data_IF_602599498822
#
_entry.id   IF_602599498822
#
_cell.length_a   1.000
_cell.length_b   1.000
_cell.length_c   1.000
_cell.angle_alpha   90.00
_cell.angle_beta   90.00
_cell.angle_gamma   90.00
#
_symmetry.space_group_name_H-M   'P 1'
#
loop_
_entity.id
_entity.type
_entity.pdbx_description
1 polymer ?
#
# COMPACT_ATOMS: atom_id res chain seq x y z
N UNK A 1 108.57 -36.00 -35.55
CA UNK A 1 107.94 -34.33 -35.79
C UNK A 1 106.67 -34.22 -36.14
N UNK A 2 105.59 -34.14 -35.61
CA UNK A 2 104.09 -34.02 -35.98
C UNK A 2 103.02 -34.13 -34.94
N UNK A 3 102.99 -33.37 -33.67
CA UNK A 3 102.20 -33.17 -32.92
C UNK A 3 102.03 -31.65 -32.57
N UNK A 4 102.28 -30.10 -33.39
CA UNK A 4 101.84 -29.25 -32.81
C UNK A 4 101.14 -28.54 -33.93
N UNK A 5 99.37 -29.29 -34.82
CA UNK A 5 98.50 -28.60 -35.60
C UNK A 5 97.17 -28.90 -35.07
N UNK A 6 96.69 -29.96 -34.55
CA UNK A 6 95.87 -30.26 -33.90
C UNK A 6 94.68 -29.13 -32.71
N UNK A 7 95.49 -28.56 -32.06
CA UNK A 7 94.89 -27.27 -31.16
C UNK A 7 94.41 -26.13 -31.66
N UNK A 8 95.26 -25.31 -32.84
CA UNK A 8 94.95 -24.42 -32.78
C UNK A 8 93.58 -24.58 -33.66
N UNK A 9 92.85 -25.49 -34.48
CA UNK A 9 91.55 -25.31 -34.71
C UNK A 9 90.72 -25.67 -34.23
N UNK A 10 90.80 -26.44 -32.77
CA UNK A 10 89.71 -26.71 -31.76
C UNK A 10 89.49 -24.97 -31.32
N UNK A 11 90.88 -24.54 -30.70
CA UNK A 11 90.75 -22.99 -30.23
C UNK A 11 89.50 -21.95 -31.06
N UNK A 12 90.02 -22.11 -32.70
CA UNK A 12 89.29 -20.89 -33.72
C UNK A 12 87.76 -21.46 -32.99
N UNK A 13 87.50 -22.53 -33.44
CA UNK A 13 85.84 -23.06 -33.75
C UNK A 13 85.20 -22.79 -32.10
N UNK A 14 86.09 -22.74 -31.12
CA UNK A 14 85.48 -22.37 -29.59
C UNK A 14 85.52 -21.22 -29.87
N UNK A 15 86.27 -20.15 -29.70
CA UNK A 15 86.16 -18.73 -30.66
C UNK A 15 84.95 -18.22 -31.44
N UNK A 16 84.88 -18.99 -33.18
CA UNK A 16 83.79 -18.51 -33.54
C UNK A 16 82.49 -19.03 -32.95
N UNK A 17 82.16 -19.92 -32.28
CA UNK A 17 81.18 -20.58 -31.39
C UNK A 17 80.43 -19.54 -30.27
N UNK A 18 81.80 -18.69 -29.20
CA UNK A 18 81.41 -17.81 -28.35
C UNK A 18 80.77 -16.31 -29.07
N UNK A 19 81.81 -16.17 -30.28
CA UNK A 19 81.25 -15.02 -31.37
C UNK A 19 79.63 -15.22 -31.64
N UNK A 20 79.29 -16.11 -32.16
CA UNK A 20 77.96 -16.64 -33.21
C UNK A 20 76.93 -16.01 -31.32
N UNK A 21 77.51 -17.17 -30.75
CA UNK A 21 76.45 -17.22 -29.33
C UNK A 21 76.11 -15.37 -28.82
N UNK A 22 77.53 -14.75 -29.04
CA UNK A 22 76.95 -13.34 -28.66
C UNK A 22 76.23 -12.41 -29.34
N UNK A 23 76.27 -12.86 -30.87
CA UNK A 23 75.75 -12.22 -31.59
C UNK A 23 74.56 -12.82 -31.85
N UNK A 24 74.07 -13.81 -31.44
CA UNK A 24 72.42 -14.18 -31.29
C UNK A 24 71.89 -13.93 -30.06
N UNK A 25 72.88 -13.71 -28.76
CA UNK A 25 72.17 -12.84 -27.53
C UNK A 25 71.76 -11.41 -27.83
N UNK A 26 73.01 -10.96 -28.26
CA UNK A 26 72.75 -9.42 -28.84
C UNK A 26 71.11 -9.02 -29.97
N UNK A 27 71.32 -10.12 -30.57
CA UNK A 27 70.30 -9.99 -31.59
C UNK A 27 68.55 -10.48 -31.07
N UNK A 28 68.79 -11.36 -29.76
CA UNK A 28 67.53 -11.73 -29.03
C UNK A 28 67.07 -10.38 -28.38
N UNK A 29 68.46 -9.89 -27.47
CA UNK A 29 68.17 -8.63 -26.69
C UNK A 29 67.36 -7.62 -27.60
N UNK A 30 68.23 -6.97 -28.71
CA UNK A 30 67.65 -6.38 -29.39
C UNK A 30 66.15 -6.22 -29.97
N UNK A 31 65.99 -7.83 -30.27
CA UNK A 31 64.46 -8.05 -30.71
C UNK A 31 63.63 -7.80 -29.45
N UNK A 32 64.10 -8.18 -28.31
CA UNK A 32 63.21 -7.91 -27.08
C UNK A 32 63.33 -6.26 -26.58
N UNK A 33 64.26 -5.31 -26.67
CA UNK A 33 63.78 -3.64 -26.92
C UNK A 33 63.35 -3.52 -28.25
N UNK A 34 63.39 -3.69 -29.33
CA UNK A 34 62.87 -3.06 -30.28
C UNK A 34 61.23 -3.74 -30.44
N UNK A 35 60.75 -4.14 -29.44
CA UNK A 35 59.36 -4.82 -29.31
C UNK A 35 58.22 -4.23 -28.97
N UNK A 36 58.93 -2.97 -28.04
CA UNK A 36 57.89 -2.59 -26.88
C UNK A 36 57.94 -0.49 -27.58
N UNK A 37 57.52 0.07 -28.75
CA UNK A 37 56.60 0.86 -29.01
C UNK A 37 55.31 0.73 -29.23
N UNK A 38 54.61 1.06 -27.58
CA UNK A 38 53.67 0.79 -27.65
C UNK A 38 52.89 2.60 -28.56
N UNK A 39 52.78 1.99 -29.70
CA UNK A 39 51.69 3.02 -30.96
C UNK A 39 51.18 3.45 -29.91
N UNK A 40 51.16 4.95 -28.91
CA UNK A 40 49.68 5.43 -28.34
C UNK A 40 48.47 4.62 -29.08
N UNK A 41 48.00 4.27 -28.64
CA UNK A 41 46.34 4.34 -28.81
C UNK A 41 45.83 5.49 -29.09
N UNK A 42 45.58 5.95 -29.83
CA UNK A 42 44.88 7.06 -30.47
C UNK A 42 43.68 7.60 -29.87
N UNK A 43 43.45 8.48 -28.60
CA UNK A 43 42.73 8.38 -27.68
C UNK A 43 41.24 9.01 -28.36
N UNK A 44 40.26 7.88 -28.41
CA UNK A 44 39.08 7.81 -29.36
C UNK A 44 38.46 9.36 -29.01
N UNK A 45 38.32 10.02 -29.87
CA UNK A 45 37.68 11.60 -30.08
C UNK A 45 36.37 11.04 -30.23
N UNK A 46 35.31 11.73 -29.89
CA UNK A 46 33.82 11.82 -30.34
C UNK A 46 33.64 13.69 -30.30
N UNK A 47 32.77 13.69 -31.15
CA UNK A 47 32.48 15.26 -31.60
C UNK A 47 31.21 15.20 -30.81
N UNK A 48 31.37 16.78 -29.96
CA UNK A 48 30.38 17.55 -29.18
C UNK A 48 28.57 17.12 -30.12
N UNK A 49 27.77 16.50 -29.74
CA UNK A 49 26.95 16.66 -30.79
C UNK A 49 25.28 17.36 -30.11
N UNK A 50 24.22 17.57 -30.73
CA UNK A 50 23.01 17.95 -30.10
C UNK A 50 21.98 16.63 -29.94
N UNK A 51 21.62 16.14 -29.13
CA UNK A 51 20.90 15.74 -28.36
C UNK A 51 19.72 15.54 -26.90
N UNK A 52 19.21 14.75 -26.94
CA UNK A 52 18.80 14.53 -25.51
C UNK A 52 19.67 14.21 -24.45
N UNK A 53 19.79 14.68 -23.51
CA UNK A 53 20.52 13.79 -22.06
C UNK A 53 19.12 13.78 -21.16
N UNK A 54 19.36 12.72 -20.50
CA UNK A 54 18.34 11.93 -19.18
C UNK A 54 19.37 11.95 -18.04
N UNK A 55 18.89 12.27 -17.18
CA UNK A 55 19.35 11.95 -15.49
C UNK A 55 18.26 10.68 -15.17
N UNK A 56 18.68 9.57 -14.97
CA UNK A 56 18.22 8.39 -14.36
C UNK A 56 18.65 8.06 -13.07
N UNK A 57 18.07 7.12 -11.70
CA UNK A 57 18.18 6.92 -10.71
C UNK A 57 17.66 5.24 -10.79
N UNK A 58 18.67 4.45 -10.56
CA UNK A 58 18.02 3.08 -11.10
C UNK A 58 17.90 2.11 -9.45
N UNK A 59 17.24 0.99 -9.58
CA UNK A 59 17.10 0.10 -8.27
C UNK A 59 16.72 -0.78 -8.74
N UNK A 60 16.48 -1.90 -7.54
CA UNK A 60 15.55 -2.66 -7.76
C UNK A 60 13.94 -2.87 -6.60
N UNK A 61 13.41 -3.35 -7.28
CA UNK A 61 11.75 -3.41 -6.65
C UNK A 61 11.52 -4.68 -6.71
N UNK A 62 9.88 -5.24 -6.38
CA UNK A 62 9.15 -5.75 -6.28
C UNK A 62 8.03 -5.59 -6.97
N UNK A 63 7.29 -6.63 -7.33
CA UNK A 63 6.06 -6.46 -8.49
C UNK A 63 4.88 -6.82 -7.11
N UNK A 64 3.78 -5.37 -6.89
CA UNK A 64 2.69 -6.26 -5.77
C UNK A 64 1.70 -5.68 -6.77
N UNK A 65 0.60 -6.56 -6.33
CA UNK A 65 -1.36 -6.44 -6.48
C UNK A 65 -1.41 -4.75 -6.03
N UNK A 66 -1.69 -4.06 -6.53
CA UNK A 66 -2.55 -2.63 -6.02
C UNK A 66 -3.05 -2.47 -5.37
N UNK A 67 -3.76 -3.54 -5.01
CA UNK A 67 -5.07 -4.43 -3.76
C UNK A 67 -5.17 -5.24 -3.43
N UNK A 68 -4.98 -5.94 -2.27
CA UNK A 68 -5.27 -6.49 -1.83
C UNK A 68 -6.34 -6.87 -0.77
N UNK A 69 -7.07 -7.71 -0.31
CA UNK A 69 -8.38 -8.30 0.36
C UNK A 69 -7.95 -9.44 0.97
N UNK A 70 -7.95 -8.90 2.64
CA UNK A 70 -8.30 -10.30 3.60
C UNK A 70 -9.29 -10.67 3.42
N UNK A 71 -10.14 -11.39 3.60
CA UNK A 71 -11.70 -11.78 3.18
C UNK A 71 -11.68 -13.03 4.94
N UNK A 72 -12.79 -12.46 5.62
CA UNK A 72 -12.86 -13.36 7.05
C UNK A 72 -14.73 -13.99 6.86
N UNK A 73 -14.74 -15.18 7.69
CA UNK A 73 -16.18 -15.72 7.44
C UNK A 73 -16.49 -14.32 8.64
N UNK A 74 -18.42 -13.92 8.66
CA UNK A 74 -18.87 -13.22 9.32
C UNK A 74 -19.78 -14.19 10.23
N UNK A 75 -18.99 -15.18 10.42
CA UNK A 75 -19.44 -16.16 11.76
C UNK A 75 -18.47 -17.01 12.29
N UNK A 76 -18.56 -17.40 13.24
CA UNK A 76 -17.39 -18.44 13.76
C UNK A 76 -18.43 -19.66 13.47
N UNK A 77 -17.20 -20.89 12.99
CA UNK A 77 -17.80 -22.12 12.72
C UNK A 77 -16.52 -23.28 12.29
N UNK A 78 -17.04 -24.40 11.99
CA UNK A 78 -16.16 -25.46 11.35
C UNK A 78 -15.95 -24.87 10.00
N UNK A 79 -15.02 -25.25 9.06
CA UNK A 79 -15.31 -25.29 7.69
C UNK A 79 -15.41 -26.60 6.93
N UNK A 80 -16.55 -26.07 6.19
CA UNK A 80 -17.46 -26.88 5.58
C UNK A 80 -16.41 -27.73 4.33
N UNK A 81 -16.44 -26.52 3.70
CA UNK A 81 -15.64 -26.58 2.12
C UNK A 81 -14.67 -25.49 1.78
N UNK A 82 -13.85 -25.71 1.11
CA UNK A 82 -12.91 -24.57 0.33
C UNK A 82 -12.72 -25.22 -1.39
N UNK A 83 -13.20 -24.53 -2.03
CA UNK A 83 -13.10 -24.51 -3.07
C UNK A 83 -11.80 -23.80 -4.06
N UNK A 84 -10.70 -23.10 -3.33
CA UNK A 84 -9.83 -22.70 -4.17
C UNK A 84 -8.45 -22.56 -3.64
N UNK A 85 -7.25 -22.23 -3.97
CA UNK A 85 -6.37 -22.69 -3.54
C UNK A 85 -5.25 -21.75 -3.95
N UNK A 86 -4.64 -21.26 -3.34
CA UNK A 86 -3.31 -20.52 -3.47
C UNK A 86 -2.81 -20.44 -4.68
N UNK A 87 -3.05 -19.30 -5.63
CA UNK A 87 -2.85 -19.30 -6.75
C UNK A 87 -3.65 -19.58 -8.11
N UNK A 88 -4.78 -19.72 -7.19
CA UNK A 88 -6.59 -19.75 -8.13
C UNK A 88 -7.09 -18.78 -8.74
N UNK A 89 -6.96 -18.60 -9.81
CA UNK A 89 -7.85 -17.00 -10.33
C UNK A 89 -9.21 -17.45 -10.08
N UNK A 90 -9.74 -16.17 -9.63
CA UNK A 90 -10.99 -16.44 -9.15
C UNK A 90 -11.93 -15.26 -9.64
N UNK A 91 -12.91 -14.96 -9.81
CA UNK A 91 -13.74 -13.94 -10.67
C UNK A 91 -14.89 -13.23 -9.36
N UNK A 92 -15.37 -12.22 -9.16
CA UNK A 92 -16.36 -11.51 -8.75
C UNK A 92 -17.51 -12.31 -8.53
N UNK A 93 -18.31 -12.60 -7.20
CA UNK A 93 -19.15 -13.17 -6.48
C UNK A 93 -19.35 -14.39 -6.20
N UNK A 94 -18.03 -15.40 -6.94
CA UNK A 94 -17.55 -16.65 -6.72
C UNK A 94 -17.23 -17.13 -5.24
N UNK A 95 -18.18 -18.24 -4.95
CA UNK A 95 -17.83 -18.76 -3.67
C UNK A 95 -16.35 -19.48 -3.50
N UNK A 96 -16.07 -18.89 -2.39
CA UNK A 96 -14.33 -19.07 -2.08
C UNK A 96 -14.41 -20.48 -1.27
N UNK A 97 -15.10 -19.95 -0.06
CA UNK A 97 -15.09 -21.50 0.99
C UNK A 97 -16.69 -21.24 1.73
N UNK A 98 -16.73 -22.22 2.78
CA UNK A 98 -17.95 -22.23 3.63
C UNK A 98 -17.91 -22.57 4.99
N UNK A 99 -18.25 -22.24 6.14
CA UNK A 99 -18.27 -22.53 6.98
C UNK A 99 -20.06 -23.12 7.01
N UNK A 100 -19.46 -24.33 8.36
CA UNK A 100 -21.27 -25.36 8.76
C UNK A 100 -21.85 -23.70 9.47
N UNK A 101 -22.76 -23.46 8.69
CA UNK A 101 -24.54 -22.53 8.68
C UNK A 101 -25.17 -23.40 9.21
N UNK A 102 -25.61 -23.99 9.95
CA UNK A 102 -26.50 -24.77 11.06
C UNK A 102 -27.30 -23.89 11.52
N UNK A 103 -26.32 -23.51 13.26
CA UNK A 103 -26.75 -22.67 13.74
C UNK A 103 -26.91 -21.31 13.36
N UNK A 104 -26.58 -20.70 12.29
CA UNK A 104 -26.52 -19.51 11.82
C UNK A 104 -27.77 -19.66 11.14
N UNK A 105 -28.81 -20.63 10.21
CA UNK A 105 -29.88 -20.69 9.67
C UNK A 105 -31.05 -21.13 11.12
N UNK A 106 -30.57 -22.04 11.85
CA UNK A 106 -31.65 -22.14 13.27
C UNK A 106 -31.91 -20.42 13.67
N UNK A 107 -30.50 -19.82 13.83
CA UNK A 107 -31.21 -18.41 14.34
C UNK A 107 -32.00 -17.01 13.69
N UNK A 108 -32.04 -17.63 11.97
CA UNK A 108 -32.30 -17.06 11.23
C UNK A 108 -34.21 -17.53 11.57
N UNK A 109 -34.17 -18.75 11.68
CA UNK A 109 -35.67 -19.40 11.77
C UNK A 109 -36.23 -18.57 13.19
N UNK A 110 -35.21 -18.58 14.35
CA UNK A 110 -35.64 -18.06 15.82
C UNK A 110 -35.98 -16.63 16.01
N UNK A 111 -34.92 -15.79 15.20
CA UNK A 111 -35.98 -14.71 14.68
C UNK A 111 -36.73 -14.03 14.21
N UNK A 112 -36.81 -14.88 12.80
CA UNK A 112 -38.41 -14.46 12.43
C UNK A 112 -39.40 -15.28 12.72
N UNK A 113 -39.49 -16.16 13.91
CA UNK A 113 -40.36 -16.22 14.80
C UNK A 113 -40.62 -15.19 15.74
N UNK A 114 -39.88 -14.88 16.63
CA UNK A 114 -39.86 -13.72 17.56
C UNK A 114 -40.62 -12.42 16.69
N UNK A 115 -40.40 -12.15 15.18
CA UNK A 115 -40.48 -10.97 14.68
C UNK A 115 -41.67 -11.18 14.42
N UNK A 116 -42.54 -12.46 13.91
CA UNK A 116 -43.91 -12.79 13.80
C UNK A 116 -45.01 -12.39 15.44
N UNK A 117 -44.30 -13.13 16.02
CA UNK A 117 -44.93 -13.15 17.85
C UNK A 117 -45.08 -11.81 18.08
N UNK A 118 -43.97 -10.63 17.75
CA UNK A 118 -43.73 -9.04 18.09
C UNK A 118 -44.62 -8.54 17.31
N UNK A 119 -45.07 -9.18 16.15
CA UNK A 119 -46.31 -8.71 15.04
C UNK A 119 -47.62 -8.85 15.67
N UNK A 120 -47.87 -10.10 15.91
CA UNK A 120 -49.11 -10.60 16.93
C UNK A 120 -49.20 -9.43 18.14
N UNK A 121 -48.61 -9.91 18.90
CA UNK A 121 -48.64 -8.71 19.74
C UNK A 121 -48.76 -7.13 19.58
N UNK A 122 -48.32 -6.57 18.60
CA UNK A 122 -48.63 -5.64 18.21
C UNK A 122 -50.45 -5.41 17.82
N UNK A 123 -50.17 -6.39 16.67
CA UNK A 123 -52.30 -6.02 16.54
C UNK A 123 -52.87 -6.75 17.81
N UNK A 124 -52.21 -6.80 18.54
CA UNK A 124 -53.50 -7.16 19.30
C UNK A 124 -53.96 -5.92 20.64
N UNK A 125 -52.08 -5.32 20.57
CA UNK A 125 -52.37 -3.85 21.75
C UNK A 125 -53.24 -2.87 20.44
N UNK A 126 -52.85 -2.93 19.72
CA UNK A 126 -53.72 -2.45 18.33
C UNK A 126 -55.29 -2.09 19.06
N UNK A 127 -55.60 -3.82 18.31
CA UNK A 127 -57.00 -4.17 18.74
C UNK A 127 -57.54 -3.43 20.47
N UNK A 128 -56.56 -3.67 21.29
CA UNK A 128 -57.02 -3.61 22.54
C UNK A 128 -56.95 -1.98 22.72
N UNK A 129 -56.22 -1.15 22.11
CA UNK A 129 -56.26 0.42 22.31
C UNK A 129 -57.76 0.87 21.66
N UNK A 130 -58.33 0.46 20.34
CA UNK A 130 -59.14 0.53 19.79
C UNK A 130 -60.63 0.45 20.02
N UNK A 131 -61.03 -0.65 21.39
CA UNK A 131 -61.52 -1.13 21.97
C UNK A 131 -61.78 -0.05 22.97
N UNK A 132 -63.52 0.69 22.40
CA UNK A 132 -64.00 1.52 23.12
C UNK A 132 -63.94 1.07 24.91
N UNK A 133 -63.27 2.39 25.54
CA UNK A 133 -63.28 2.38 26.95
C UNK A 133 -64.84 2.75 27.51
N UNK A 134 -65.53 1.22 27.62
CA UNK A 134 -66.17 1.25 28.30
C UNK A 134 -66.12 1.74 30.03
N UNK A 135 -66.15 3.38 29.93
CA UNK A 135 -66.07 3.81 31.79
C UNK A 135 -67.71 3.16 31.45
N UNK A 136 -67.88 2.75 32.79
CA UNK A 136 -68.89 2.44 33.63
C UNK A 136 -69.74 3.48 34.15
N UNK A 137 -70.67 4.12 33.86
CA UNK A 137 -71.34 5.53 33.83
C UNK A 137 -71.90 5.12 35.11
N UNK A 138 -71.27 5.02 36.25
CA UNK A 138 -72.13 5.61 37.41
C UNK A 138 -71.76 6.56 38.56
N UNK A 139 -71.84 7.83 37.83
CA UNK A 139 -71.68 9.44 38.39
C UNK A 139 -73.20 10.37 38.28
N UNK A 140 -73.65 9.94 39.48
CA UNK A 140 -74.87 10.95 39.12
C UNK A 140 -74.48 12.43 39.57
N UNK A 141 -74.88 13.27 38.81
CA UNK A 141 -75.08 14.54 38.64
C UNK A 141 -75.07 15.45 39.96
N UNK A 142 -73.88 16.00 40.54
CA UNK A 142 -74.07 17.51 41.27
C UNK A 142 -73.53 18.80 40.75
N UNK A 143 -74.47 19.38 40.12
CA UNK A 143 -73.76 20.70 39.71
C UNK A 143 -73.54 21.74 41.06
N UNK A 144 -72.41 22.36 41.20
CA UNK A 144 -72.73 24.11 41.55
C UNK A 144 -71.51 25.07 40.59
N UNK A 145 -71.83 25.72 39.87
CA UNK A 145 -71.02 26.86 39.71
C UNK A 145 -71.36 27.78 41.00
N UNK A 146 -70.60 28.80 40.87
CA UNK A 146 -69.92 29.72 40.14
C UNK A 146 -68.90 30.65 40.42
N UNK A 147 -68.01 31.30 39.35
CA UNK A 147 -67.67 32.66 39.23
C UNK A 147 -66.22 33.09 39.35
N UNK A 148 -65.65 33.37 38.64
CA UNK A 148 -65.27 34.45 38.27
C UNK A 148 -63.99 35.25 39.00
N UNK A 149 -62.83 36.01 37.88
CA UNK A 149 -61.64 36.63 38.65
C UNK A 149 -60.63 36.46 37.73
N UNK A 150 -60.34 37.28 36.70
CA UNK A 150 -59.21 38.06 36.13
C UNK A 150 -58.18 37.61 35.87
N UNK A 151 -57.12 37.31 34.95
CA UNK A 151 -56.45 38.31 34.28
C UNK A 151 -55.51 38.76 35.13
N UNK A 152 -54.25 39.12 34.87
CA UNK A 152 -53.38 39.41 33.65
C UNK A 152 -51.81 38.84 33.16
N UNK A 153 -51.80 38.46 32.17
CA UNK A 153 -50.03 39.02 31.55
C UNK A 153 -49.38 40.02 31.74
N UNK A 154 -48.04 40.14 31.50
CA UNK A 154 -47.30 38.85 30.67
C UNK A 154 -46.00 39.57 31.39
N UNK A 155 -44.53 38.84 30.95
CA UNK A 155 -43.37 39.48 30.44
C UNK A 155 -42.23 38.63 30.43
N UNK A 156 -41.58 38.54 29.50
CA UNK A 156 -40.73 38.29 28.83
C UNK A 156 -39.46 39.25 28.70
N UNK A 157 -38.46 39.14 29.00
CA UNK A 157 -37.46 38.64 27.97
C UNK A 157 -35.72 38.06 28.91
N UNK A 158 -35.39 37.20 27.52
CA UNK A 158 -34.20 37.44 26.90
C UNK A 158 -32.63 37.27 27.65
N UNK A 159 -31.74 36.47 26.93
CA UNK A 159 -30.36 36.31 26.64
C UNK A 159 -29.81 36.00 27.02
N UNK A 160 -28.72 35.20 26.64
CA UNK A 160 -27.51 34.76 26.02
C UNK A 160 -26.55 35.26 26.77
N UNK A 161 -24.94 34.84 26.31
CA UNK A 161 -24.59 33.20 25.88
C UNK A 161 -23.17 33.19 26.65
N UNK A 162 -22.54 31.83 26.32
CA UNK A 162 -21.29 31.97 26.69
C UNK A 162 -20.24 31.22 27.51
N UNK A 163 -19.79 30.31 26.88
CA UNK A 163 -18.31 30.13 27.13
C UNK A 163 -17.36 28.85 27.87
N UNK A 164 -17.12 28.01 26.71
CA UNK A 164 -16.22 27.06 26.87
C UNK A 164 -15.10 27.52 27.69
N UNK A 165 -14.06 26.87 28.64
CA UNK A 165 -13.00 25.88 28.03
C UNK A 165 -12.64 24.61 28.83
N UNK A 166 -12.02 23.77 28.08
CA UNK A 166 -11.38 22.72 28.34
C UNK A 166 -10.69 22.56 29.45
N UNK A 167 -10.36 20.96 29.97
CA UNK A 167 -9.35 20.60 30.14
C UNK A 167 -9.64 19.13 31.04
N UNK A 168 -8.43 18.16 30.01
CA UNK A 168 -7.74 16.73 30.48
C UNK A 168 -8.01 16.04 31.60
N UNK A 169 -8.29 14.73 31.58
CA UNK A 169 -7.47 13.63 32.01
C UNK A 169 -7.72 13.48 33.56
N UNK A 170 -7.37 12.11 33.98
CA UNK A 170 -7.50 10.61 33.55
C UNK A 170 -8.50 10.02 34.53
N UNK A 171 -8.50 8.81 34.78
CA UNK A 171 -8.61 7.99 35.32
C UNK A 171 -9.25 7.47 36.96
N UNK A 172 -10.12 6.43 36.79
CA UNK A 172 -9.78 5.47 37.57
C UNK A 172 -11.35 5.02 37.72
N UNK A 173 -11.40 3.43 37.56
CA UNK A 173 -12.54 2.48 37.82
C UNK A 173 -12.46 2.52 39.41
N UNK A 174 -12.97 1.63 40.04
CA UNK A 174 -14.73 1.05 40.50
C UNK A 174 -14.43 0.77 41.39
N UNK A 175 -16.10 1.05 41.62
CA UNK A 175 -16.34 0.55 43.49
C UNK A 175 -18.09 -0.04 43.04
N UNK A 176 -17.99 -1.15 43.37
CA UNK A 176 -19.10 -1.88 43.82
C UNK A 176 -20.11 -1.53 44.59
N UNK A 177 -21.15 -1.36 44.99
CA UNK A 177 -22.16 -0.96 46.27
C UNK A 177 -23.44 -1.78 45.56
N UNK A 178 -23.36 -2.30 47.65
CA UNK A 178 -24.49 -3.48 47.55
C UNK A 178 -25.69 -3.02 47.55
N UNK A 179 -26.62 -3.77 47.28
CA UNK A 179 -28.12 -3.75 47.39
C UNK A 179 -28.34 -3.36 48.66
N UNK A 180 -29.63 -2.92 49.03
CA UNK A 180 -30.68 -2.76 50.33
C UNK A 180 -31.68 -3.91 50.06
N UNK A 181 -32.08 -5.10 50.13
CA UNK A 181 -33.24 -5.89 50.72
C UNK A 181 -34.12 -5.14 51.83
N UNK A 182 -34.84 -4.47 51.10
CA UNK A 182 -36.41 -4.16 52.06
C UNK A 182 -37.60 -5.35 52.02
N UNK A 183 -37.78 -5.47 52.71
CA UNK A 183 -38.93 -6.87 53.28
C UNK A 183 -40.01 -5.91 53.33
N UNK A 184 -41.22 -6.66 52.87
CA UNK A 184 -42.44 -5.81 53.38
C UNK A 184 -43.08 -5.69 54.41
N UNK A 185 -44.00 -4.37 54.60
CA UNK A 185 -45.06 -5.29 55.91
C UNK A 185 -45.82 -4.62 54.80
N UNK A 186 -47.34 -5.17 55.26
CA UNK A 186 -48.73 -5.14 55.24
C UNK A 186 -49.39 -3.69 55.25
N UNK A 187 -50.31 -3.64 54.54
CA UNK A 187 -50.82 -2.45 54.60
C UNK A 187 -52.48 -2.65 54.20
N UNK A 188 -53.05 -2.53 54.43
CA UNK A 188 -54.78 -3.03 54.00
C UNK A 188 -55.29 -2.00 52.85
N UNK A 189 -56.28 -2.35 52.26
CA UNK A 189 -56.64 -1.09 50.82
C UNK A 189 -57.32 -0.05 51.55
N UNK A 190 -56.81 1.35 51.25
CA UNK A 190 -57.70 2.56 51.01
C UNK A 190 -57.67 2.57 49.93
N UNK A 191 -59.00 2.91 50.04
CA UNK A 191 -59.99 3.03 48.22
C UNK A 191 -59.62 4.47 47.61
N UNK A 192 -59.33 4.44 46.91
CA UNK A 192 -59.66 5.42 45.14
C UNK A 192 -59.13 6.86 45.56
N UNK A 193 -57.81 7.28 45.14
CA UNK A 193 -58.23 8.63 44.37
C UNK A 193 -57.39 8.08 42.85
N UNK A 194 -58.32 8.40 41.85
CA UNK A 194 -58.15 8.67 40.76
C UNK A 194 -57.71 9.68 40.45
N UNK A 195 -55.75 10.03 40.43
CA UNK A 195 -55.49 11.49 40.40
C UNK A 195 -54.91 10.78 38.73
N UNK A 196 -55.36 11.76 38.07
CA UNK A 196 -54.81 11.80 36.54
C UNK A 196 -53.47 11.56 36.57
N UNK A 197 -53.14 10.59 35.81
CA UNK A 197 -52.21 10.38 34.63
C UNK A 197 -52.69 10.36 33.71
N UNK A 198 -51.96 11.62 32.88
CA UNK A 198 -52.59 11.68 31.50
C UNK A 198 -51.84 11.17 30.47
N UNK A 199 -51.67 9.49 31.00
CA UNK A 199 -51.08 8.58 29.98
C UNK A 199 -52.27 7.63 29.22
N UNK A 200 -52.79 7.65 27.77
CA UNK A 200 -54.07 6.81 27.63
C UNK A 200 -53.02 5.47 27.51
N UNK A 201 -53.98 4.36 28.21
CA UNK A 201 -53.05 2.62 29.23
C UNK A 201 -53.15 2.17 27.90
N UNK A 202 -53.47 2.58 26.66
CA UNK A 202 -53.76 2.19 25.00
C UNK A 202 -52.05 2.67 24.38
N UNK A 203 -52.36 3.81 24.44
CA UNK A 203 -51.03 4.27 23.38
C UNK A 203 -49.43 4.18 24.21
N UNK A 204 -49.36 3.59 25.35
CA UNK A 204 -47.99 2.99 25.85
C UNK A 204 -47.86 1.48 25.34
N UNK A 205 -48.86 1.07 24.98
CA UNK A 205 -48.75 -0.49 25.02
C UNK A 205 -48.73 -0.55 23.37
N UNK A 206 -48.91 0.16 22.67
CA UNK A 206 -48.75 0.29 21.31
C UNK A 206 -47.66 0.69 20.77
N UNK A 207 -47.24 1.67 21.42
CA UNK A 207 -45.39 1.91 21.77
C UNK A 207 -44.52 0.76 21.56
N UNK A 208 -44.71 0.31 22.66
CA UNK A 208 -44.07 -0.81 23.51
C UNK A 208 -43.90 -1.99 22.38
N UNK A 209 -44.91 -2.37 22.21
CA UNK A 209 -44.93 -3.34 21.02
C UNK A 209 -44.25 -2.90 19.61
N UNK A 210 -44.65 -1.72 19.01
CA UNK A 210 -44.05 -1.40 18.34
C UNK A 210 -42.37 -0.97 18.44
N UNK A 211 -41.89 -0.87 19.23
CA UNK A 211 -40.37 -1.01 19.97
C UNK A 211 -40.18 -2.23 19.75
N UNK A 212 -40.85 -4.05 20.34
CA UNK A 212 -40.50 -5.00 20.09
C UNK A 212 -40.02 -5.42 18.96
N UNK A 213 -41.41 -4.92 18.01
CA UNK A 213 -41.63 -5.17 16.13
C UNK A 213 -39.92 -4.63 15.77
N UNK A 214 -39.60 -3.43 16.09
CA UNK A 214 -38.67 -3.04 15.20
C UNK A 214 -37.35 -3.64 15.85
N UNK A 215 -37.17 -4.37 17.16
CA UNK A 215 -36.16 -4.58 17.70
C UNK A 215 -35.98 -6.56 17.02
N UNK A 216 -37.32 -7.01 16.86
CA UNK A 216 -37.12 -8.53 16.10
C UNK A 216 -36.59 -8.02 14.84
N UNK A 217 -36.89 -7.76 14.34
CA UNK A 217 -36.42 -6.91 12.96
C UNK A 217 -35.04 -6.56 12.77
N UNK A 218 -34.54 -5.86 13.69
CA UNK A 218 -32.83 -6.00 13.29
C UNK A 218 -32.50 -7.12 14.08
N UNK A 219 -32.84 -8.28 14.80
CA UNK A 219 -32.66 -9.41 14.86
C UNK A 219 -32.73 -10.00 13.56
N UNK A 220 -33.42 -10.00 13.10
CA UNK A 220 -33.44 -11.09 11.72
C UNK A 220 -32.43 -10.51 10.69
N UNK A 221 -32.39 -9.46 10.53
CA UNK A 221 -31.37 -8.60 9.93
C UNK A 221 -30.05 -8.91 10.13
N UNK A 222 -30.21 -8.82 11.47
CA UNK A 222 -28.21 -9.43 12.03
C UNK A 222 -28.40 -10.50 11.89
N UNK A 223 -29.04 -11.78 12.09
CA UNK A 223 -29.48 -13.11 11.49
C UNK A 223 -29.19 -13.85 10.41
N UNK A 224 -29.89 -12.93 8.69
CA UNK A 224 -29.50 -12.98 7.76
C UNK A 224 -27.96 -12.55 7.42
N UNK A 225 -27.41 -11.44 8.16
CA UNK A 225 -26.06 -11.24 7.83
C UNK A 225 -24.98 -12.39 8.37
N UNK A 226 -25.40 -12.76 8.93
CA UNK A 226 -24.65 -13.81 9.99
C UNK A 226 -24.60 -15.00 8.84
N UNK A 227 -25.94 -15.49 8.81
CA UNK A 227 -26.29 -16.92 7.66
C UNK A 227 -25.42 -16.64 6.18
N UNK A 228 -25.51 -15.53 5.32
CA UNK A 228 -25.00 -14.42 4.43
C UNK A 228 -23.64 -14.70 4.80
N UNK A 229 -23.03 -14.18 6.11
CA UNK A 229 -21.41 -14.37 6.63
C UNK A 229 -20.85 -15.50 6.48
N UNK A 230 -21.65 -16.55 6.70
CA UNK A 230 -21.15 -18.39 6.89
C UNK A 230 -19.93 -18.71 5.38
N UNK A 231 -20.76 -17.97 4.13
CA UNK A 231 -20.36 -18.12 2.60
C UNK A 231 -19.12 -17.11 2.24
N UNK A 232 -17.93 -17.85 2.18
CA UNK A 232 -17.06 -16.58 1.66
C UNK A 232 -17.09 -16.37 -0.15
N UNK A 233 -17.17 -15.09 -0.28
CA UNK A 233 -17.54 -14.58 -1.42
C UNK A 233 -16.17 -13.50 -2.23
N UNK A 234 -15.79 -14.16 -3.10
CA UNK A 234 -14.92 -13.07 -4.03
C UNK A 234 -14.92 -11.97 -4.26
N UNK A 235 -15.37 -10.75 -3.33
CA UNK A 235 -15.87 -9.01 -3.68
C UNK A 235 -15.04 -8.39 -5.37
N UNK A 236 -14.04 -9.05 -5.79
CA UNK A 236 -13.48 -8.89 -6.76
C UNK A 236 -12.60 -9.59 -8.11
N UNK A 237 -12.59 -9.44 -9.00
CA UNK A 237 -11.96 -10.65 -9.58
C UNK A 237 -10.31 -10.20 -9.30
N UNK A 238 -9.83 -11.85 -9.42
CA UNK A 238 -8.19 -11.88 -8.90
C UNK A 238 -7.99 -12.92 -8.83
N UNK A 239 -6.64 -13.16 -8.10
CA UNK A 239 -5.85 -14.59 -7.13
C UNK A 239 -5.81 -14.45 -6.07
N UNK A 240 -5.72 -15.55 -6.33
CA UNK A 240 -5.91 -15.98 -4.37
C UNK A 240 -4.22 -15.97 -3.95
N UNK A 241 -4.01 -15.12 -2.87
CA UNK A 241 -2.57 -15.64 -2.51
C UNK A 241 -2.62 -16.60 -1.48
N UNK A 242 -3.24 -16.63 -0.14
CA UNK A 242 -3.40 -17.72 0.61
C UNK A 242 -4.60 -18.30 1.00
N UNK A 243 -4.17 -19.34 1.51
CA UNK A 243 -5.68 -19.69 2.63
C UNK A 243 -5.05 -20.07 3.44
N UNK A 244 -5.44 -19.99 4.88
CA UNK A 244 -5.52 -19.62 6.24
C UNK A 244 -5.73 -20.88 7.07
N UNK A 245 -6.31 -21.61 6.49
CA UNK A 245 -7.26 -22.92 6.82
C UNK A 245 -7.04 -24.31 6.17
N UNK A 246 -7.68 -25.04 6.91
CA UNK A 246 -8.43 -26.26 6.05
C UNK A 246 -10.00 -26.87 6.43
N UNK A 247 -10.66 -27.55 5.68
CA UNK A 247 -11.22 -28.41 5.65
C UNK A 247 -11.26 -29.03 7.06
N UNK A 248 -12.39 -28.87 7.90
CA UNK A 248 -12.76 -29.30 9.41
C UNK A 248 -12.22 -28.19 10.14
N UNK A 249 -11.22 -27.09 9.82
CA UNK A 249 -10.65 -26.28 10.74
C UNK A 249 -11.73 -25.51 11.86
N UNK A 250 -11.42 -24.83 12.73
CA UNK A 250 -12.58 -23.95 13.39
C UNK A 250 -11.86 -22.55 12.94
N UNK A 251 -12.66 -21.64 12.68
CA UNK A 251 -12.34 -20.28 12.68
C UNK A 251 -13.39 -19.47 13.50
N UNK A 252 -12.61 -18.06 13.57
CA UNK A 252 -13.38 -17.20 14.21
C UNK A 252 -14.17 -16.36 12.77
N UNK A 253 -15.28 -15.33 13.75
CA UNK A 253 -15.44 -14.19 13.05
C UNK A 253 -14.49 -13.35 12.84
N UNK A 254 -14.62 -12.77 11.58
CA UNK A 254 -13.62 -11.52 11.83
C UNK A 254 -12.30 -11.96 11.02
N UNK A 255 -12.09 -12.88 11.32
CA UNK A 255 -10.10 -13.23 10.96
C UNK A 255 -9.97 -13.72 9.83
N UNK A 256 -8.55 -12.92 8.91
CA UNK A 256 -8.54 -13.36 7.83
C UNK A 256 -8.36 -14.68 7.97
N UNK A 257 -9.35 -15.35 6.68
CA UNK A 257 -9.13 -16.55 6.18
C UNK A 257 -8.56 -17.02 4.76
N UNK A 258 -8.74 -16.32 3.77
CA UNK A 258 -8.81 -15.96 2.47
C UNK A 258 -7.94 -14.58 1.86
N UNK A 259 -6.53 -14.46 1.47
CA UNK A 259 -6.30 -13.26 1.16
C UNK A 259 -6.05 -13.67 -0.22
N UNK A 260 -6.85 -11.70 -1.42
CA UNK A 260 -7.16 -12.02 -2.54
C UNK A 260 -6.19 -11.07 -2.96
N UNK A 261 -5.88 -10.83 -3.51
CA UNK A 261 -4.92 -10.03 -4.98
C UNK A 261 -5.76 -9.75 -6.14
N UNK A 262 -5.81 -8.47 -6.40
CA UNK A 262 -5.79 -7.86 -8.17
C UNK A 262 -4.84 -8.03 -8.66
N UNK A 263 -4.88 -8.83 -9.52
CA UNK A 263 -3.96 -8.97 -10.82
C UNK A 263 -4.28 -8.35 -11.98
N UNK A 264 -5.19 -7.46 -11.95
CA UNK A 264 -5.42 -6.58 -13.23
C UNK A 264 -4.50 -5.28 -13.17
N UNK A 265 -4.35 -4.56 -11.90
CA UNK A 265 -3.70 -3.56 -11.45
C UNK A 265 -2.59 -4.32 -10.76
N UNK A 266 -1.06 -4.31 -11.42
CA UNK A 266 -0.15 -4.35 -10.50
C UNK A 266 0.77 -3.38 -10.76
N UNK A 267 1.50 -3.11 -9.39
CA UNK A 267 2.48 -1.92 -9.38
C UNK A 267 3.82 -2.64 -8.79
N UNK A 268 4.96 -1.61 -8.72
CA UNK A 268 6.24 -1.98 -8.40
C UNK A 268 6.47 -1.09 -6.94
N UNK A 269 6.96 -1.78 -6.20
CA UNK A 269 7.26 -1.47 -4.47
C UNK A 269 8.85 -1.39 -5.22
N UNK A 270 9.41 -0.31 -4.90
CA UNK A 270 10.98 0.20 -4.65
C UNK A 270 11.74 0.85 -3.89
N UNK A 271 12.40 0.82 -3.64
CA UNK A 271 13.33 1.55 -2.17
C UNK A 271 14.36 2.13 -3.15
N UNK A 272 14.66 3.22 -2.62
CA UNK A 272 15.45 4.53 -3.19
C UNK A 272 16.29 4.65 -1.91
N UNK A 273 17.64 5.17 -1.73
CA UNK A 273 18.99 5.79 -0.77
C UNK A 273 18.13 7.18 -1.22
N UNK A 274 18.17 7.56 0.33
CA UNK A 274 17.99 8.95 0.32
C UNK A 274 18.86 10.24 0.05
N UNK A 275 19.67 9.65 -1.42
CA UNK A 275 20.49 10.91 -1.97
C UNK A 275 20.02 11.29 -3.28
N UNK A 276 19.13 10.29 -3.60
CA UNK A 276 18.29 10.12 -4.66
C UNK A 276 17.13 10.55 -4.62
N UNK A 277 16.64 10.44 -3.28
CA UNK A 277 14.96 10.47 -2.72
C UNK A 277 14.50 11.71 -2.68
N UNK A 278 15.18 12.53 -2.87
CA UNK A 278 15.23 14.66 -2.79
C UNK A 278 14.66 14.48 -4.16
N UNK A 279 14.95 13.84 -5.31
CA UNK A 279 14.75 14.53 -6.88
C UNK A 279 13.78 13.44 -7.28
N UNK A 280 12.94 12.43 -6.47
CA UNK A 280 12.05 11.49 -6.85
C UNK A 280 10.49 12.51 -6.84
N UNK A 281 9.43 12.30 -7.39
CA UNK A 281 8.28 12.73 -7.60
C UNK A 281 7.20 12.29 -7.78
N UNK A 282 5.84 11.91 -7.74
CA UNK A 282 4.60 11.88 -8.37
C UNK A 282 4.62 12.34 -9.88
N UNK A 283 4.18 11.49 -10.60
CA UNK A 283 4.49 11.57 -12.27
C UNK A 283 5.38 11.61 -13.08
N UNK A 284 6.89 11.34 -12.39
CA UNK A 284 7.81 11.20 -13.18
C UNK A 284 7.44 9.83 -13.76
N UNK A 285 8.17 9.74 -15.32
CA UNK A 285 8.24 8.37 -16.00
C UNK A 285 9.16 7.31 -15.16
N UNK A 286 9.28 6.43 -15.47
CA UNK A 286 10.43 5.01 -15.32
C UNK A 286 9.73 4.36 -16.35
N UNK A 287 11.03 3.31 -16.21
CA UNK A 287 10.87 2.26 -17.29
C UNK A 287 11.11 1.24 -16.23
N UNK A 288 10.53 -0.10 -16.03
CA UNK A 288 10.79 -1.28 -15.37
C UNK A 288 10.77 -2.46 -16.00
N UNK A 289 11.94 -3.29 -15.42
CA UNK A 289 12.14 -4.81 -16.26
C UNK A 289 11.88 -6.08 -15.58
N UNK A 290 10.95 -6.45 -15.43
CA UNK A 290 11.00 -7.73 -14.42
C UNK A 290 11.86 -8.66 -14.70
N UNK A 291 12.60 -9.40 -13.77
CA UNK A 291 13.33 -10.19 -14.03
C UNK A 291 13.35 -11.46 -14.60
N UNK A 292 11.86 -12.23 -15.37
CA UNK A 292 11.94 -13.25 -16.00
C UNK A 292 11.99 -12.90 -17.28
N UNK A 293 12.04 -11.16 -17.60
CA UNK A 293 12.44 -10.61 -19.01
C UNK A 293 13.46 -9.78 -18.96
N UNK A 294 14.43 -9.83 -18.65
CA UNK A 294 15.82 -9.17 -18.69
C UNK A 294 16.03 -8.40 -20.05
N UNK A 295 16.16 -7.16 -20.01
CA UNK A 295 15.94 -6.41 -20.73
C UNK A 295 14.91 -6.10 -21.58
N UNK A 296 13.79 -6.54 -21.17
CA UNK A 296 12.64 -5.64 -21.93
C UNK A 296 11.65 -4.57 -20.65
N UNK A 297 12.45 -3.66 -21.27
CA UNK A 297 11.91 -2.49 -20.60
C UNK A 297 10.56 -1.92 -21.05
N UNK A 298 9.55 -1.95 -19.90
CA UNK A 298 8.39 -1.55 -19.85
C UNK A 298 8.20 -0.19 -19.32
N UNK A 299 7.11 0.95 -19.78
CA UNK A 299 6.81 2.06 -19.16
C UNK A 299 5.68 1.86 -18.20
N UNK A 300 6.72 2.77 -17.14
CA UNK A 300 5.64 3.05 -16.06
C UNK A 300 5.63 4.44 -15.50
N UNK A 301 5.14 4.42 -14.79
CA UNK A 301 5.12 5.85 -13.63
C UNK A 301 4.97 6.79 -12.22
N UNK A 302 5.84 6.91 -11.97
CA UNK A 302 5.81 7.24 -10.21
C UNK A 302 4.56 7.34 -9.73
N UNK A 303 4.16 6.69 -8.60
CA UNK A 303 2.08 7.34 -8.56
C UNK A 303 2.41 7.60 -7.05
N UNK A 304 3.30 7.04 -6.28
CA UNK A 304 3.96 7.76 -4.56
C UNK A 304 4.89 7.99 -4.76
N UNK A 305 5.67 8.44 -3.38
CA UNK A 305 7.07 8.09 -3.06
C UNK A 305 6.67 8.37 -1.47
N UNK A 306 6.96 7.57 -0.44
CA UNK A 306 6.87 7.97 0.44
C UNK A 306 7.31 8.90 1.20
N UNK A 307 6.85 9.69 2.13
CA UNK A 307 7.37 10.80 2.76
C UNK A 307 8.18 10.66 4.09
N UNK A 308 8.38 9.00 4.60
CA UNK A 308 9.03 8.67 5.88
C UNK A 308 9.80 7.74 5.41
N UNK A 309 11.08 7.81 5.50
CA UNK A 309 12.36 7.29 5.08
C UNK A 309 12.27 6.01 6.08
N UNK A 310 12.59 4.46 6.16
CA UNK A 310 13.13 3.28 6.80
C UNK A 310 13.92 2.72 6.39
N UNK A 311 15.51 2.35 7.69
CA UNK A 311 16.65 2.36 7.55
C UNK A 311 16.81 1.45 9.42
N UNK A 312 17.64 1.18 9.52
CA UNK A 312 18.33 0.10 10.56
C UNK A 312 19.33 1.17 11.07
N UNK A 313 19.48 2.66 10.49
CA UNK A 313 20.64 3.53 11.02
C UNK A 313 21.70 3.63 10.00
N UNK A 314 21.80 2.54 9.45
CA UNK A 314 22.87 2.97 8.65
C UNK A 314 22.95 3.26 7.23
N UNK A 315 21.43 2.82 6.68
CA UNK A 315 21.23 3.56 5.42
C UNK A 315 19.59 3.78 5.75
N UNK A 316 19.13 4.77 5.22
CA UNK A 316 17.75 5.93 5.16
C UNK A 316 17.44 5.38 3.44
N UNK A 317 16.09 4.61 3.41
CA UNK A 317 15.74 4.36 2.40
C UNK A 317 14.80 4.66 1.69
N UNK A 318 13.42 5.55 1.23
CA UNK A 318 12.29 5.71 0.80
C UNK A 318 11.31 5.18 -0.25
N UNK A 319 10.39 4.81 0.30
CA UNK A 319 9.72 3.77 -0.45
C UNK A 319 8.83 4.80 -1.78
N UNK A 320 8.35 4.01 -2.99
CA UNK A 320 8.39 4.64 -3.89
C UNK A 320 7.30 3.64 -4.99
N UNK A 321 6.31 3.72 -4.98
CA UNK A 321 5.77 3.09 -5.87
C UNK A 321 5.58 3.62 -7.27
N UNK A 322 5.31 2.02 -8.49
CA UNK A 322 5.48 3.29 -9.64
C UNK A 322 4.23 1.73 -10.11
N UNK A 323 3.37 2.53 -10.98
CA UNK A 323 2.20 1.83 -11.62
C UNK A 323 3.08 1.98 -13.21
N UNK A 324 2.33 0.26 -13.59
CA UNK A 324 2.82 0.26 -15.34
C UNK A 324 1.62 0.66 -16.14
N UNK A 325 2.09 1.90 -16.99
CA UNK A 325 1.13 2.34 -18.18
C UNK A 325 0.17 1.35 -19.05
N UNK A 326 1.19 0.26 -19.34
CA UNK A 326 0.23 -0.90 -19.28
C UNK A 326 0.22 -1.58 -18.71
N UNK A 327 -0.36 -2.93 -17.96
CA UNK A 327 -0.37 -3.59 -17.03
C UNK A 327 0.35 -5.25 -17.68
N UNK A 328 1.59 -5.49 -17.62
CA UNK A 328 1.90 -6.55 -18.73
C UNK A 328 0.77 -7.81 -18.50
N UNK A 329 0.64 -8.53 -19.01
CA UNK A 329 0.15 -10.25 -18.59
C UNK A 329 1.15 -10.84 -17.88
N UNK A 330 0.75 -12.08 -17.20
CA UNK A 330 1.38 -12.75 -16.57
C UNK A 330 2.50 -12.23 -15.90
N UNK A 331 2.45 -11.76 -14.89
CA UNK A 331 3.47 -11.35 -14.11
C UNK A 331 3.01 -11.69 -12.70
N UNK A 332 3.95 -12.21 -11.87
CA UNK A 332 4.08 -13.14 -10.45
C UNK A 332 3.53 -11.94 -9.58
N UNK A 333 3.01 -11.51 -8.46
CA UNK A 333 3.08 -11.04 -7.55
C UNK A 333 4.56 -11.92 -6.86
N UNK A 334 5.34 -10.95 -6.06
CA UNK A 334 6.40 -11.42 -5.09
C UNK A 334 8.15 -11.01 -6.50
N UNK A 335 7.87 -10.94 -7.78
CA UNK A 335 8.87 -10.99 -8.54
C UNK A 335 9.67 -9.47 -8.44
N UNK A 336 10.98 -9.69 -8.38
CA UNK A 336 11.96 -8.93 -8.91
C UNK A 336 11.89 -8.21 -9.84
N UNK A 337 12.12 -6.65 -10.05
CA UNK A 337 12.33 -5.87 -11.06
C UNK A 337 13.23 -4.81 -10.76
N UNK A 338 14.08 -4.71 -12.15
CA UNK A 338 14.85 -3.68 -12.41
C UNK A 338 14.00 -2.33 -12.48
N UNK A 339 14.63 -1.14 -12.18
CA UNK A 339 13.49 0.05 -11.83
C UNK A 339 14.48 1.20 -12.16
N UNK A 340 13.96 1.94 -13.33
CA UNK A 340 14.60 3.45 -13.41
C UNK A 340 13.78 4.59 -13.42
N UNK A 341 14.08 5.63 -13.23
CA UNK A 341 13.21 6.87 -12.77
C UNK A 341 14.14 7.76 -13.42
N UNK A 342 13.60 8.53 -14.32
CA UNK A 342 13.91 9.69 -15.23
C UNK A 342 13.50 10.98 -13.95
N UNK A 343 14.74 11.43 -13.50
CA UNK A 343 14.72 12.56 -12.48
C UNK A 343 14.75 13.98 -13.35
N UNK A 344 15.37 13.74 -14.70
CA UNK A 344 15.46 14.94 -15.25
C UNK A 344 16.05 14.56 -16.96
N UNK A 345 15.30 15.33 -18.05
CA UNK A 345 15.44 15.13 -18.98
C UNK A 345 15.46 16.37 -19.85
N UNK A 346 16.24 16.72 -21.14
CA UNK A 346 16.76 18.10 -21.96
C UNK A 346 16.74 17.40 -23.53
N UNK A 347 16.23 18.05 -23.95
CA UNK A 347 15.64 17.77 -25.66
C UNK A 347 17.14 18.84 -26.16
N UNK A 348 17.54 17.87 -27.17
CA UNK A 348 18.21 18.97 -28.07
C UNK A 348 18.96 20.24 -27.58
N UNK A 349 20.11 19.76 -26.54
CA UNK A 349 20.82 20.54 -25.97
C UNK A 349 22.28 19.97 -26.47
N UNK A 350 23.18 20.12 -26.45
CA UNK A 350 24.69 20.12 -26.55
C UNK A 350 25.64 19.43 -25.52
N UNK A 351 25.62 18.03 -26.11
CA UNK A 351 25.94 16.99 -25.11
C UNK A 351 27.46 16.12 -25.63
N UNK A 352 27.68 16.06 -24.65
CA UNK A 352 29.69 14.67 -24.47
C UNK A 352 29.26 13.57 -23.50
N UNK A 353 30.03 12.74 -23.71
CA UNK A 353 29.78 11.79 -22.90
C UNK A 353 30.30 11.82 -21.53
N UNK A 354 29.35 11.58 -21.12
CA UNK A 354 29.86 12.04 -19.51
C UNK A 354 31.14 11.10 -18.54
N UNK A 355 31.62 10.38 -19.24
CA UNK A 355 33.32 9.95 -19.14
C UNK A 355 34.21 10.82 -19.62
N UNK A 356 33.87 11.39 -20.57
CA UNK A 356 34.90 12.35 -21.07
C UNK A 356 34.74 14.28 -20.14
N UNK A 357 33.85 13.95 -19.42
CA UNK A 357 34.04 15.13 -18.54
C UNK A 357 34.48 15.00 -17.05
N UNK A 358 35.27 15.77 -16.79
CA UNK A 358 36.57 15.49 -15.27
C UNK A 358 36.75 17.09 -14.66
N UNK A 359 36.76 16.76 -13.22
CA UNK A 359 36.94 17.86 -12.38
C UNK A 359 36.20 18.48 -12.11
N UNK A 360 34.89 17.61 -12.34
CA UNK A 360 33.71 18.06 -11.70
C UNK A 360 33.34 19.27 -10.55
N UNK A 361 33.53 20.46 -10.87
CA UNK A 361 32.45 21.19 -9.09
C UNK A 361 31.91 22.34 -9.40
N UNK A 362 30.59 21.73 -8.54
CA UNK A 362 29.56 22.84 -9.44
C UNK A 362 29.01 22.47 -10.55
N UNK A 363 28.91 23.89 -11.40
CA UNK A 363 28.20 23.72 -12.82
C UNK A 363 29.53 23.83 -13.67
N UNK A 364 30.90 23.06 -13.06
CA UNK A 364 32.10 23.31 -13.94
C UNK A 364 32.81 22.40 -14.21
N UNK A 365 33.08 21.71 -15.12
CA UNK A 365 34.37 20.57 -15.63
C UNK A 365 35.42 20.93 -16.54
N UNK A 366 36.35 20.12 -16.76
CA UNK A 366 36.83 20.07 -17.70
C UNK A 366 36.52 18.80 -19.12
N UNK A 367 37.08 19.01 -19.78
CA UNK A 367 36.91 18.54 -21.04
C UNK A 367 38.43 18.12 -22.14
N UNK A 368 39.41 17.32 -22.64
CA UNK A 368 40.28 17.14 -23.41
C UNK A 368 39.70 17.71 -24.61
N UNK A 369 39.80 18.88 -25.71
CA UNK A 369 39.64 19.20 -26.84
C UNK A 369 41.11 19.25 -27.70
N UNK A 370 41.30 18.91 -28.84
CA UNK A 370 42.02 18.75 -29.53
C UNK A 370 43.87 18.32 -28.04
N UNK A 371 43.54 17.19 -27.28
CA UNK A 371 44.45 17.22 -26.48
C UNK A 371 44.65 18.40 -25.25
N UNK A 372 44.09 19.66 -25.38
CA UNK A 372 44.07 20.52 -24.54
C UNK A 372 42.80 20.62 -23.51
N UNK A 373 43.18 20.61 -22.29
CA UNK A 373 42.52 20.61 -21.31
C UNK A 373 41.41 22.30 -21.52
N UNK A 374 40.11 21.93 -21.87
CA UNK A 374 39.27 23.04 -21.49
C UNK A 374 38.03 23.16 -20.66
N UNK A 375 37.67 24.29 -19.84
CA UNK A 375 37.13 24.55 -19.39
C UNK A 375 35.94 24.73 -19.52
N UNK A 376 34.59 23.70 -19.25
CA UNK A 376 33.02 23.75 -19.52
C UNK A 376 32.39 24.45 -18.41
N UNK A 377 30.85 24.33 -18.90
CA UNK A 377 29.85 24.96 -18.06
C UNK A 377 29.12 24.06 -18.35
N UNK A 378 28.54 23.30 -16.81
CA UNK A 378 27.69 21.79 -17.31
C UNK A 378 26.57 21.66 -16.72
N UNK A 379 25.52 21.39 -17.63
CA UNK A 379 23.91 21.90 -17.14
C UNK A 379 23.67 20.31 -16.11
N UNK A 380 22.56 19.12 -17.31
CA UNK A 380 22.31 18.16 -16.68
C UNK A 380 23.39 17.03 -16.94
N UNK A 381 23.07 16.25 -16.01
CA UNK A 381 24.39 15.41 -15.85
C UNK A 381 22.99 14.21 -15.97
N UNK A 382 23.92 13.30 -16.95
CA UNK A 382 22.99 11.71 -17.06
C UNK A 382 24.31 10.85 -17.20
N UNK A 383 23.34 10.07 -17.17
CA UNK A 383 24.79 8.50 -17.50
C UNK A 383 25.46 8.53 -18.54
N UNK A 384 24.66 8.67 -19.23
CA UNK A 384 25.73 8.09 -20.81
C UNK A 384 26.08 9.75 -20.67
N UNK A 385 25.29 10.86 -21.24
CA UNK A 385 25.79 12.27 -21.52
C UNK A 385 25.40 13.27 -20.72
N UNK A 386 26.37 14.10 -20.57
CA UNK A 386 26.50 15.40 -20.01
C UNK A 386 26.00 16.67 -20.57
N UNK A 387 25.31 17.67 -20.50
CA UNK A 387 24.67 18.87 -20.86
C UNK A 387 26.11 19.97 -21.04
N UNK A 388 26.74 20.26 -21.93
CA UNK A 388 26.94 21.55 -22.14
C UNK A 388 26.41 22.94 -22.02
N UNK A 389 26.34 23.99 -21.30
CA UNK A 389 26.05 25.16 -21.71
C UNK A 389 26.92 26.09 -22.15
N UNK A 390 28.42 26.00 -22.14
CA UNK A 390 29.14 26.62 -22.15
C UNK A 390 30.48 26.32 -22.63
N UNK A 391 31.39 26.75 -23.18
CA UNK A 391 33.13 26.38 -23.35
C UNK A 391 32.72 25.19 -24.33
N UNK A 392 32.06 25.11 -25.13
CA UNK A 392 32.16 23.89 -26.37
C UNK A 392 30.88 24.45 -27.35
N UNK A 393 31.58 24.31 -28.49
CA UNK A 393 30.50 24.69 -30.07
C UNK A 393 30.85 23.27 -30.47
N UNK A 394 29.11 22.77 -31.03
CA UNK A 394 28.67 21.49 -31.68
C UNK A 394 29.71 21.43 -32.97
N UNK A 395 30.20 19.82 -32.69
CA UNK A 395 31.28 19.86 -34.17
C UNK A 395 32.38 19.67 -33.22
N UNK A 396 32.69 19.78 -31.67
CA UNK A 396 34.09 20.10 -31.16
C UNK A 396 34.69 18.73 -30.74
N UNK A 397 35.90 18.46 -31.59
CA UNK A 397 36.39 16.98 -31.01
C UNK A 397 36.64 17.18 -29.63
N UNK A 398 36.10 16.27 -28.53
CA UNK A 398 36.77 15.82 -27.68
C UNK A 398 37.05 14.24 -27.34
N UNK A 399 38.28 14.28 -26.32
CA UNK A 399 38.89 12.89 -25.93
C UNK A 399 37.68 12.24 -25.14
N UNK A 400 37.04 11.33 -25.74
CA UNK A 400 36.27 9.98 -25.19
C UNK A 400 35.89 9.46 -23.61
N UNK A 401 37.80 9.31 -23.39
CA UNK A 401 37.70 9.00 -21.76
C UNK A 401 39.57 9.40 -22.37
N UNK A 402 39.80 10.04 -20.61
CA UNK A 402 41.13 10.34 -20.32
C UNK A 402 41.23 10.47 -18.40
#
# INVERSE_FOLDING_TARGET
>A
MGEARAGRRRWVRGAAAVVVSLLIAFGVARALTAGAETKPVAAATVAADRGTVTSEVATTGTVQPAQTRSLSFGVAGTVETIAVRAGTAVTSGQVLAKVDDTDAAEAVDDAQDALDDAQDALAEAEKSAAAPATCGSNVAAAYTSPSAGLSPTPAAPAVTPSTRPTTTGPAAAPSRTTSPTRTPAGGAPTAGTCAGDRGQPGGDAVLSAQQRVNQAAVAVDKAEKALTGATLRAPIAGRILSVAGKVGSRVSAGNAFITLADVQDMQISANFPEADADRLAAGQKAVVAPADRAGQWLPATVVQVDPVGTGDGAMVRYGVVLSFDATPKDLLVGQSASVRVTTGSKAEVLRVPSAAVHDVSGDQGTVLTNGAPTKVVIGLRGDQYTEITGGLSEGDEIVRSW
#
